data_IF_057173290493
#
_entry.id   IF_057173290493
#
_cell.length_a   1.000
_cell.length_b   1.000
_cell.length_c   1.000
_cell.angle_alpha   90.00
_cell.angle_beta   90.00
_cell.angle_gamma   90.00
#
_symmetry.space_group_name_H-M   'P 1'
#
loop_
_entity.id
_entity.type
_entity.pdbx_description
1 polymer ?
2 polymer ?
3 polymer ?
4 non-polymer ?
5 non-polymer ?
6 non-polymer ?
7 water ?
#
loop_
_entity_poly.entity_id
_entity_poly.type
_entity_poly.pdbx_seq_one_letter_code
_entity_poly.pdbx_strand_id
1 'polydeoxyribonucleotide' '(DG)(DG)(DG)(DG)(DT)(DG)(DT)(DG)(DG)(DT)(DA)(DG)' ?
2 'polydeoxyribonucleotide' '(DA)(DT)(DC)(DG)(DC)(DT)(DA)(DC)(DC)(DA)(DC)(DA)(DC)(DC)(DC)(DC)(DT)' ?
#
# COMPACT_ATOMS: atom_id res chain seq x y z
N UNK C 12 13.80 3.20 -25.22
CA UNK C 12 13.20 1.87 -24.89
C UNK C 12 14.28 0.95 -24.29
N UNK C 13 13.98 0.32 -23.15
CA UNK C 13 15.00 -0.51 -22.44
C UNK C 13 14.44 -1.92 -22.26
N UNK C 14 15.07 -2.91 -22.88
CA UNK C 14 14.56 -4.30 -22.82
C UNK C 14 15.05 -4.98 -21.53
N UNK C 15 14.46 -6.10 -21.16
CA UNK C 15 14.84 -6.64 -19.86
C UNK C 15 16.26 -7.18 -19.85
N UNK C 16 16.87 -7.47 -21.01
CA UNK C 16 18.25 -7.93 -21.02
C UNK C 16 19.25 -6.79 -21.06
N UNK C 17 18.78 -5.55 -21.10
CA UNK C 17 19.63 -4.36 -21.03
C UNK C 17 20.00 -4.09 -19.57
N UNK C 18 21.27 -3.78 -19.29
CA UNK C 18 21.66 -3.50 -17.89
C UNK C 18 20.86 -2.38 -17.22
N UNK C 19 20.29 -1.44 -17.98
CA UNK C 19 19.52 -0.35 -17.39
C UNK C 19 18.08 -0.73 -17.08
N UNK C 20 17.67 -1.98 -17.34
CA UNK C 20 16.23 -2.32 -17.20
C UNK C 20 15.71 -2.03 -15.78
N UNK C 21 16.32 -2.63 -14.76
CA UNK C 21 15.82 -2.47 -13.38
C UNK C 21 15.66 -0.98 -13.08
N UNK C 22 16.67 -0.19 -13.41
CA UNK C 22 16.60 1.23 -13.09
C UNK C 22 15.43 1.90 -13.80
N UNK C 23 15.25 1.60 -15.10
CA UNK C 23 14.19 2.24 -15.86
C UNK C 23 12.81 1.74 -15.42
N UNK C 24 12.67 0.44 -15.17
CA UNK C 24 11.39 -0.08 -14.72
C UNK C 24 10.98 0.56 -13.40
N UNK C 25 11.88 0.51 -12.41
CA UNK C 25 11.58 1.10 -11.10
C UNK C 25 11.33 2.60 -11.22
N UNK C 26 12.06 3.29 -12.10
CA UNK C 26 11.80 4.72 -12.27
C UNK C 26 10.38 5.00 -12.75
N UNK C 27 9.79 4.09 -13.53
CA UNK C 27 8.46 4.29 -14.09
C UNK C 27 7.34 3.69 -13.26
N UNK C 28 7.65 2.71 -12.41
CA UNK C 28 6.64 1.92 -11.71
C UNK C 28 6.10 2.67 -10.49
N UNK C 29 4.83 3.04 -10.53
CA UNK C 29 4.26 3.67 -9.34
C UNK C 29 4.20 2.71 -8.17
N UNK C 30 4.03 1.40 -8.44
CA UNK C 30 3.96 0.44 -7.34
C UNK C 30 5.32 0.28 -6.66
N UNK C 31 6.40 0.31 -7.45
CA UNK C 31 7.74 0.38 -6.85
C UNK C 31 7.88 1.62 -5.96
N UNK C 32 7.49 2.79 -6.49
CA UNK C 32 7.60 4.02 -5.71
C UNK C 32 6.85 3.91 -4.40
N UNK C 33 5.61 3.38 -4.46
CA UNK C 33 4.80 3.27 -3.25
C UNK C 33 5.52 2.45 -2.18
N UNK C 34 6.04 1.28 -2.56
CA UNK C 34 6.77 0.45 -1.58
C UNK C 34 8.04 1.13 -1.11
N UNK C 35 8.81 1.73 -2.02
CA UNK C 35 10.02 2.42 -1.62
C UNK C 35 9.71 3.56 -0.65
N UNK C 36 8.68 4.35 -0.96
CA UNK C 36 8.27 5.44 -0.08
C UNK C 36 7.86 4.92 1.28
N UNK C 37 7.07 3.84 1.30
CA UNK C 37 6.64 3.28 2.59
C UNK C 37 7.85 2.79 3.39
N UNK C 38 8.79 2.11 2.72
CA UNK C 38 9.97 1.62 3.43
C UNK C 38 10.77 2.76 4.01
N UNK C 39 10.91 3.85 3.26
CA UNK C 39 11.70 4.98 3.74
C UNK C 39 11.00 5.65 4.94
N UNK C 40 9.67 5.80 4.89
CA UNK C 40 8.95 6.36 6.01
C UNK C 40 9.15 5.53 7.28
N UNK C 41 9.15 4.21 7.13
CA UNK C 41 9.37 3.33 8.28
C UNK C 41 10.78 3.51 8.84
N UNK C 42 11.80 3.48 7.98
CA UNK C 42 13.16 3.68 8.48
C UNK C 42 13.29 5.02 9.18
N UNK C 43 12.63 6.05 8.65
CA UNK C 43 12.73 7.37 9.24
C UNK C 43 12.10 7.39 10.63
N UNK C 44 10.92 6.80 10.77
CA UNK C 44 10.28 6.70 12.07
C UNK C 44 11.23 6.02 13.07
N UNK C 45 11.85 4.92 12.66
CA UNK C 45 12.75 4.20 13.56
C UNK C 45 13.96 5.05 13.92
N UNK C 46 14.49 5.81 12.96
CA UNK C 46 15.69 6.58 13.25
C UNK C 46 15.38 7.79 14.13
N UNK C 47 14.24 8.45 13.91
CA UNK C 47 13.88 9.60 14.74
C UNK C 47 13.48 9.20 16.15
N UNK C 48 13.15 7.93 16.35
CA UNK C 48 12.71 7.43 17.64
C UNK C 48 13.71 6.44 18.24
N UNK C 49 14.96 6.47 17.77
CA UNK C 49 15.98 5.55 18.28
C UNK C 49 16.10 5.68 19.80
N UNK C 50 15.93 6.89 20.34
CA UNK C 50 16.03 7.13 21.77
C UNK C 50 14.74 7.56 22.44
N UNK C 51 13.65 7.71 21.71
CA UNK C 51 12.41 8.09 22.41
C UNK C 51 11.67 6.82 22.80
N UNK C 52 10.96 6.85 23.94
CA UNK C 52 10.07 5.74 24.34
C UNK C 52 8.71 6.00 23.66
N UNK C 53 8.67 5.66 22.39
CA UNK C 53 7.53 5.95 21.47
C UNK C 53 6.57 4.79 21.42
N UNK C 54 5.57 4.84 22.31
CA UNK C 54 4.52 3.78 22.35
C UNK C 54 3.38 4.16 23.28
N UNK C 55 2.15 3.81 22.90
CA UNK C 55 0.94 3.94 23.73
C UNK C 55 1.06 2.83 24.75
N UNK C 56 0.64 3.11 25.96
CA UNK C 56 0.63 2.12 27.03
C UNK C 56 -0.81 1.87 27.47
N UNK C 57 -0.99 0.82 28.27
CA UNK C 57 -2.34 0.49 28.72
C UNK C 57 -2.91 1.57 29.63
N UNK C 58 -2.05 2.43 30.19
CA UNK C 58 -2.50 3.53 31.02
C UNK C 58 -3.16 4.65 30.20
N UNK C 59 -2.92 4.71 28.90
CA UNK C 59 -3.40 5.83 28.11
C UNK C 59 -4.76 5.52 27.51
N UNK C 60 -5.64 6.52 27.50
CA UNK C 60 -6.84 6.50 26.69
C UNK C 60 -6.57 7.39 25.49
N UNK C 61 -6.94 6.92 24.31
CA UNK C 61 -6.44 7.59 23.11
C UNK C 61 -7.55 7.79 22.08
N UNK C 62 -7.34 8.75 21.19
CA UNK C 62 -8.18 8.99 20.03
C UNK C 62 -7.33 8.79 18.79
N UNK C 63 -7.92 8.17 17.77
CA UNK C 63 -7.26 7.90 16.49
C UNK C 63 -7.77 8.90 15.46
N UNK C 64 -6.84 9.62 14.84
CA UNK C 64 -7.13 10.46 13.68
C UNK C 64 -6.45 9.79 12.48
N UNK C 65 -7.25 9.12 11.65
CA UNK C 65 -6.76 8.47 10.44
C UNK C 65 -6.88 9.43 9.26
N UNK C 66 -5.74 9.86 8.72
CA UNK C 66 -5.66 11.00 7.80
C UNK C 66 -5.12 10.52 6.46
N UNK C 67 -5.76 10.95 5.36
CA UNK C 67 -5.42 10.39 4.03
C UNK C 67 -5.72 11.41 2.93
N UNK C 68 -4.81 11.58 1.98
CA UNK C 68 -5.08 12.45 0.82
C UNK C 68 -6.21 11.87 -0.02
N UNK C 69 -7.12 12.74 -0.46
CA UNK C 69 -8.15 12.32 -1.43
C UNK C 69 -7.48 12.24 -2.80
N UNK C 70 -7.85 11.21 -3.60
CA UNK C 70 -7.27 10.95 -4.96
C UNK C 70 -5.86 11.54 -5.06
N UNK C 71 -4.93 10.98 -4.29
CA UNK C 71 -3.58 11.57 -4.13
C UNK C 71 -2.90 11.89 -5.46
N UNK C 72 -2.60 10.88 -6.25
CA UNK C 72 -1.87 11.16 -7.48
C UNK C 72 -2.64 12.12 -8.39
N UNK C 73 -3.93 11.90 -8.57
CA UNK C 73 -4.71 12.76 -9.45
C UNK C 73 -4.69 14.21 -8.96
N UNK C 74 -4.83 14.41 -7.66
CA UNK C 74 -4.78 15.77 -7.11
C UNK C 74 -3.43 16.42 -7.39
N UNK C 75 -2.34 15.74 -7.04
CA UNK C 75 -1.01 16.32 -7.18
C UNK C 75 -0.67 16.49 -8.65
N UNK C 76 -0.91 15.45 -9.47
CA UNK C 76 -0.66 15.57 -10.92
C UNK C 76 -1.43 16.73 -11.52
N UNK C 77 -2.65 16.94 -11.06
CA UNK C 77 -3.42 18.06 -11.58
C UNK C 77 -2.79 19.40 -11.16
N UNK C 78 -2.49 19.54 -9.86
CA UNK C 78 -1.92 20.80 -9.37
C UNK C 78 -0.61 21.15 -10.07
N UNK C 79 0.19 20.16 -10.44
CA UNK C 79 1.47 20.35 -11.10
C UNK C 79 1.40 20.10 -12.60
N UNK C 80 0.20 20.06 -13.19
CA UNK C 80 0.09 19.70 -14.61
C UNK C 80 0.82 20.71 -15.48
N UNK C 81 1.30 20.22 -16.64
CA UNK C 81 2.00 21.05 -17.60
C UNK C 81 1.03 21.94 -18.38
N UNK C 82 1.59 22.81 -19.23
CA UNK C 82 0.78 23.78 -19.96
C UNK C 82 -0.23 23.11 -20.89
N UNK C 83 0.12 21.94 -21.43
CA UNK C 83 -0.80 21.21 -22.29
C UNK C 83 -2.13 20.94 -21.62
N UNK C 84 -2.18 20.92 -20.29
CA UNK C 84 -3.39 20.60 -19.55
C UNK C 84 -3.94 21.80 -18.77
N UNK C 85 -3.54 23.03 -19.14
CA UNK C 85 -3.88 24.19 -18.32
C UNK C 85 -5.39 24.34 -18.14
N UNK C 86 -6.16 24.12 -19.21
CA UNK C 86 -7.59 24.35 -19.16
C UNK C 86 -8.37 23.22 -18.50
N UNK C 87 -7.70 22.13 -18.13
CA UNK C 87 -8.39 21.05 -17.46
C UNK C 87 -8.90 21.51 -16.11
N UNK C 88 -10.09 21.04 -15.76
CA UNK C 88 -10.87 21.50 -14.61
C UNK C 88 -11.09 20.34 -13.63
N UNK C 89 -10.42 20.41 -12.47
CA UNK C 89 -10.42 19.29 -11.53
C UNK C 89 -11.81 18.97 -10.99
N UNK C 90 -12.68 19.98 -10.87
CA UNK C 90 -14.01 19.77 -10.33
C UNK C 90 -15.03 19.33 -11.38
N UNK C 91 -14.73 19.49 -12.66
CA UNK C 91 -15.68 19.19 -13.72
C UNK C 91 -15.24 18.09 -14.66
N UNK C 92 -13.93 17.79 -14.76
CA UNK C 92 -13.51 16.79 -15.73
C UNK C 92 -13.16 15.46 -15.05
N UNK C 93 -13.43 14.34 -15.72
CA UNK C 93 -12.94 13.05 -15.21
C UNK C 93 -11.46 12.92 -15.53
N UNK C 94 -10.65 12.76 -14.49
CA UNK C 94 -9.20 12.83 -14.59
C UNK C 94 -8.62 11.54 -14.03
N UNK C 95 -7.67 10.94 -14.76
CA UNK C 95 -6.94 9.77 -14.32
C UNK C 95 -5.45 10.05 -14.46
N UNK C 96 -4.65 9.30 -13.69
CA UNK C 96 -3.20 9.32 -13.83
C UNK C 96 -2.78 7.94 -14.35
N UNK C 97 -2.08 7.90 -15.46
CA UNK C 97 -1.64 6.61 -16.01
C UNK C 97 -0.54 6.89 -17.04
N UNK C 98 0.17 5.82 -17.44
CA UNK C 98 1.21 5.89 -18.46
C UNK C 98 0.64 5.89 -19.87
N UNK C 99 -0.40 5.08 -20.10
CA UNK C 99 -0.75 4.70 -21.45
C UNK C 99 -2.14 5.11 -21.89
N UNK C 100 -2.69 4.38 -22.87
CA UNK C 100 -3.95 4.74 -23.50
C UNK C 100 -4.96 3.60 -23.57
N UNK C 101 -4.54 2.36 -23.26
CA UNK C 101 -5.45 1.24 -23.42
C UNK C 101 -5.37 0.31 -22.22
N UNK C 102 -4.42 -0.63 -22.22
CA UNK C 102 -4.34 -1.59 -21.12
C UNK C 102 -3.33 -1.14 -20.08
N UNK C 103 -3.48 0.13 -19.71
CA UNK C 103 -2.63 0.86 -18.78
C UNK C 103 -3.40 1.10 -17.48
N UNK C 104 -2.75 0.82 -16.35
CA UNK C 104 -3.41 0.94 -15.05
C UNK C 104 -3.76 2.40 -14.75
N UNK C 105 -4.99 2.61 -14.28
CA UNK C 105 -5.36 3.88 -13.69
C UNK C 105 -4.88 3.86 -12.24
N UNK C 106 -3.75 4.54 -11.99
CA UNK C 106 -3.21 4.57 -10.63
C UNK C 106 -4.04 5.45 -9.72
N UNK C 107 -4.72 6.46 -10.27
CA UNK C 107 -5.53 7.40 -9.50
C UNK C 107 -6.60 8.00 -10.42
N UNK C 108 -7.80 8.20 -9.88
CA UNK C 108 -8.84 8.94 -10.61
C UNK C 108 -9.52 9.88 -9.63
N UNK C 109 -9.92 11.05 -10.12
CA UNK C 109 -10.58 12.02 -9.27
C UNK C 109 -12.04 11.63 -9.09
N UNK C 110 -12.73 12.38 -8.24
CA UNK C 110 -14.06 11.94 -7.85
C UNK C 110 -15.09 12.21 -8.93
N UNK C 111 -14.84 13.14 -9.86
CA UNK C 111 -15.68 13.23 -11.05
C UNK C 111 -15.67 11.91 -11.81
N UNK C 112 -14.47 11.38 -12.08
CA UNK C 112 -14.36 10.09 -12.76
C UNK C 112 -15.08 8.99 -11.98
N UNK C 113 -14.92 8.98 -10.66
CA UNK C 113 -15.57 7.96 -9.86
C UNK C 113 -17.09 8.08 -9.93
N UNK C 114 -17.60 9.28 -10.21
CA UNK C 114 -19.05 9.44 -10.30
C UNK C 114 -19.63 8.65 -11.48
N UNK C 115 -18.80 8.27 -12.45
CA UNK C 115 -19.21 7.45 -13.58
C UNK C 115 -18.93 5.98 -13.37
N UNK C 116 -18.38 5.60 -12.22
CA UNK C 116 -18.04 4.22 -11.95
C UNK C 116 -16.58 3.86 -12.14
N UNK C 117 -15.73 4.83 -12.50
CA UNK C 117 -14.30 4.54 -12.67
C UNK C 117 -13.65 4.34 -11.32
N UNK C 118 -12.71 3.41 -11.24
CA UNK C 118 -12.04 3.02 -10.00
C UNK C 118 -10.54 2.94 -10.22
N UNK C 119 -9.77 3.22 -9.16
CA UNK C 119 -8.35 2.97 -9.22
C UNK C 119 -8.11 1.52 -9.63
N UNK C 120 -7.11 1.32 -10.48
CA UNK C 120 -6.74 -0.01 -10.88
C UNK C 120 -7.42 -0.54 -12.13
N UNK C 121 -8.50 0.11 -12.58
CA UNK C 121 -9.06 -0.19 -13.89
C UNK C 121 -8.05 0.13 -14.99
N UNK C 122 -8.19 -0.54 -16.14
CA UNK C 122 -7.45 -0.12 -17.33
C UNK C 122 -8.15 1.06 -17.99
N UNK C 123 -7.35 1.93 -18.62
CA UNK C 123 -7.92 3.07 -19.34
C UNK C 123 -9.02 2.61 -20.29
N UNK C 124 -8.74 1.58 -21.08
CA UNK C 124 -9.74 1.07 -22.03
C UNK C 124 -11.07 0.80 -21.33
N UNK C 125 -11.04 0.11 -20.19
CA UNK C 125 -12.25 -0.13 -19.44
C UNK C 125 -12.89 1.19 -19.00
N UNK C 126 -12.09 2.12 -18.47
CA UNK C 126 -12.66 3.35 -17.91
C UNK C 126 -13.33 4.19 -18.97
N UNK C 127 -12.74 4.26 -20.17
CA UNK C 127 -13.32 5.07 -21.23
C UNK C 127 -14.74 4.62 -21.57
N UNK C 128 -14.99 3.32 -21.50
CA UNK C 128 -16.30 2.81 -21.90
C UNK C 128 -17.41 3.24 -20.94
N UNK C 129 -17.06 3.70 -19.74
CA UNK C 129 -18.05 4.13 -18.78
C UNK C 129 -18.43 5.59 -18.95
N UNK C 130 -17.81 6.29 -19.87
CA UNK C 130 -18.15 7.69 -20.00
C UNK C 130 -19.27 7.87 -21.01
N UNK C 131 -20.28 8.68 -20.72
CA UNK C 131 -21.31 8.95 -21.70
C UNK C 131 -20.72 9.69 -22.89
N UNK C 132 -21.40 9.59 -24.03
CA UNK C 132 -20.90 10.23 -25.23
C UNK C 132 -20.77 11.74 -25.01
N UNK C 133 -19.68 12.30 -25.54
CA UNK C 133 -19.38 13.70 -25.40
C UNK C 133 -18.45 14.05 -24.26
N UNK C 134 -18.26 13.14 -23.31
CA UNK C 134 -17.44 13.40 -22.13
C UNK C 134 -16.10 12.72 -22.32
N UNK C 135 -15.01 13.50 -22.22
CA UNK C 135 -13.68 13.01 -22.51
C UNK C 135 -12.92 12.71 -21.22
N UNK C 136 -12.21 11.58 -21.21
CA UNK C 136 -11.29 11.27 -20.14
C UNK C 136 -10.03 12.08 -20.32
N UNK C 137 -9.62 12.77 -19.27
CA UNK C 137 -8.33 13.46 -19.25
C UNK C 137 -7.30 12.55 -18.59
N UNK C 138 -6.21 12.24 -19.29
CA UNK C 138 -5.15 11.42 -18.72
C UNK C 138 -3.91 12.28 -18.46
N UNK C 139 -3.51 12.37 -17.16
CA UNK C 139 -2.33 13.12 -16.75
C UNK C 139 -1.18 12.17 -16.49
N UNK C 140 0.05 12.60 -16.74
CA UNK C 140 1.22 11.77 -16.44
C UNK C 140 1.52 11.78 -14.95
N UNK C 141 2.29 10.78 -14.53
CA UNK C 141 2.82 10.75 -13.18
C UNK C 141 3.79 11.90 -12.93
N UNK C 142 3.79 12.40 -11.70
CA UNK C 142 4.72 13.42 -11.25
C UNK C 142 5.35 12.92 -9.93
N UNK C 143 6.25 11.96 -10.05
CA UNK C 143 6.66 11.18 -8.87
C UNK C 143 7.33 12.07 -7.83
N UNK C 144 8.21 12.96 -8.26
CA UNK C 144 8.92 13.84 -7.30
C UNK C 144 7.92 14.74 -6.57
N UNK C 145 6.99 15.30 -7.32
CA UNK C 145 6.03 16.17 -6.65
C UNK C 145 5.13 15.35 -5.73
N UNK C 146 4.84 14.09 -6.05
CA UNK C 146 4.15 13.25 -5.08
C UNK C 146 4.92 13.23 -3.77
N UNK C 147 6.22 12.98 -3.85
CA UNK C 147 7.06 12.94 -2.66
C UNK C 147 7.08 14.29 -1.94
N UNK C 148 7.22 15.39 -2.70
CA UNK C 148 7.27 16.71 -2.06
C UNK C 148 5.97 17.01 -1.32
N UNK C 149 4.82 16.68 -1.91
CA UNK C 149 3.55 16.92 -1.23
C UNK C 149 3.44 16.08 0.03
N UNK C 150 3.96 14.85 -0.01
CA UNK C 150 3.92 14.01 1.18
C UNK C 150 4.79 14.61 2.27
N UNK C 151 5.98 15.10 1.91
CA UNK C 151 6.83 15.80 2.88
C UNK C 151 6.07 16.92 3.59
N UNK C 152 5.35 17.75 2.82
CA UNK C 152 4.57 18.84 3.43
C UNK C 152 3.52 18.30 4.38
N UNK C 153 2.85 17.22 3.98
CA UNK C 153 1.87 16.53 4.80
C UNK C 153 2.47 16.11 6.14
N UNK C 154 3.57 15.35 6.12
CA UNK C 154 4.15 14.85 7.35
C UNK C 154 4.75 15.97 8.18
N UNK C 155 5.35 16.97 7.52
CA UNK C 155 5.82 18.14 8.23
C UNK C 155 4.69 18.87 8.94
N UNK C 156 3.56 19.07 8.26
CA UNK C 156 2.40 19.72 8.87
C UNK C 156 1.90 18.95 10.10
N UNK C 157 1.72 17.63 9.97
CA UNK C 157 1.24 16.83 11.10
C UNK C 157 2.12 17.03 12.35
N UNK C 158 3.44 17.03 12.16
CA UNK C 158 4.37 17.23 13.26
C UNK C 158 4.26 18.63 13.84
N UNK C 159 4.27 19.64 12.95
CA UNK C 159 4.21 21.04 13.36
C UNK C 159 2.99 21.36 14.23
N UNK C 160 1.86 20.70 13.99
CA UNK C 160 0.64 21.04 14.74
C UNK C 160 0.77 20.73 16.22
N UNK C 161 1.67 19.83 16.60
CA UNK C 161 1.89 19.45 17.98
C UNK C 161 0.58 19.14 18.70
N UNK C 162 -0.21 18.24 18.11
CA UNK C 162 -1.43 17.77 18.74
C UNK C 162 -1.47 16.26 18.89
N UNK C 163 -0.48 15.54 18.35
CA UNK C 163 -0.46 14.08 18.42
C UNK C 163 0.71 13.60 19.27
N UNK C 164 0.42 12.60 20.10
CA UNK C 164 1.50 11.93 20.83
C UNK C 164 2.26 10.96 19.95
N UNK C 165 1.62 10.43 18.90
CA UNK C 165 2.23 9.42 18.06
C UNK C 165 1.71 9.58 16.64
N UNK C 166 2.62 9.71 15.69
CA UNK C 166 2.28 9.84 14.27
C UNK C 166 2.85 8.62 13.58
N UNK C 167 1.97 7.75 13.07
CA UNK C 167 2.38 6.48 12.48
C UNK C 167 2.28 6.58 10.97
N UNK C 168 3.37 6.48 10.21
CA UNK C 168 3.25 6.51 8.75
C UNK C 168 2.66 5.21 8.21
N UNK C 169 1.60 5.33 7.42
CA UNK C 169 1.04 4.17 6.73
C UNK C 169 1.56 4.10 5.30
N UNK C 170 1.65 5.24 4.65
CA UNK C 170 2.08 5.29 3.25
C UNK C 170 2.44 6.72 2.90
N UNK C 171 2.74 6.93 1.61
CA UNK C 171 3.08 8.26 1.11
C UNK C 171 1.97 9.26 1.42
N UNK C 172 0.70 8.84 1.39
CA UNK C 172 -0.41 9.77 1.50
C UNK C 172 -1.31 9.47 2.69
N UNK C 173 -0.83 8.72 3.70
CA UNK C 173 -1.72 8.26 4.75
C UNK C 173 -0.98 8.07 6.06
N UNK C 174 -1.54 8.59 7.16
CA UNK C 174 -0.96 8.39 8.47
C UNK C 174 -2.04 8.16 9.52
N UNK C 175 -1.70 7.39 10.54
CA UNK C 175 -2.54 7.19 11.71
C UNK C 175 -1.91 7.98 12.83
N UNK C 176 -2.64 8.98 13.32
CA UNK C 176 -2.17 9.93 14.32
C UNK C 176 -2.94 9.73 15.62
N UNK C 177 -2.21 9.59 16.72
CA UNK C 177 -2.79 9.20 18.00
C UNK C 177 -2.70 10.37 18.97
N UNK C 178 -3.82 10.70 19.60
CA UNK C 178 -3.86 11.73 20.63
C UNK C 178 -4.25 11.08 21.95
N UNK C 179 -3.38 11.17 22.95
CA UNK C 179 -3.68 10.66 24.28
C UNK C 179 -4.52 11.69 25.03
N UNK C 180 -5.59 11.23 25.68
CA UNK C 180 -6.52 12.08 26.38
C UNK C 180 -6.37 11.79 27.88
N UNK C 181 -5.79 12.68 28.66
CA UNK C 181 -5.80 12.49 30.12
C UNK C 181 -7.24 12.49 30.61
N UNK C 182 -7.59 11.52 31.44
CA UNK C 182 -9.01 11.56 31.80
C UNK C 182 -9.31 12.54 32.95
N UNK C 183 -8.37 13.46 33.24
CA UNK C 183 -8.72 14.76 33.83
C UNK C 183 -9.26 15.73 32.80
N UNK C 184 -9.13 15.42 31.51
CA UNK C 184 -9.66 16.25 30.44
C UNK C 184 -10.96 15.62 29.93
N UNK C 185 -11.86 16.45 29.47
CA UNK C 185 -13.13 15.97 28.98
C UNK C 185 -13.18 16.16 27.46
N UNK C 186 -12.97 15.06 26.74
CA UNK C 186 -13.02 15.10 25.28
C UNK C 186 -14.44 15.30 24.79
N UNK C 187 -14.60 16.05 23.70
CA UNK C 187 -15.91 16.28 23.13
C UNK C 187 -15.82 16.25 21.61
N UNK C 188 -16.97 15.96 20.99
CA UNK C 188 -17.08 15.97 19.54
C UNK C 188 -16.71 17.33 18.99
N UNK C 189 -17.08 18.40 19.70
CA UNK C 189 -16.78 19.75 19.24
C UNK C 189 -15.28 19.99 19.20
N UNK C 190 -14.55 19.56 20.24
CA UNK C 190 -13.10 19.68 20.20
C UNK C 190 -12.51 18.84 19.08
N UNK C 191 -13.07 17.64 18.85
CA UNK C 191 -12.52 16.79 17.80
C UNK C 191 -12.84 17.36 16.42
N UNK C 192 -14.04 17.93 16.24
CA UNK C 192 -14.35 18.56 14.96
C UNK C 192 -13.41 19.73 14.70
N UNK C 193 -13.09 20.48 15.74
CA UNK C 193 -12.14 21.61 15.59
C UNK C 193 -10.78 21.05 15.16
N UNK C 194 -10.31 19.98 15.78
CA UNK C 194 -9.01 19.44 15.40
C UNK C 194 -9.03 18.98 13.95
N UNK C 195 -10.08 18.24 13.55
CA UNK C 195 -10.16 17.79 12.16
C UNK C 195 -10.10 18.97 11.20
N UNK C 196 -10.87 20.03 11.48
CA UNK C 196 -10.85 21.20 10.63
C UNK C 196 -9.47 21.83 10.58
N UNK C 197 -8.83 21.99 11.74
CA UNK C 197 -7.48 22.53 11.75
C UNK C 197 -6.56 21.70 10.85
N UNK C 198 -6.55 20.37 11.07
CA UNK C 198 -5.67 19.51 10.29
C UNK C 198 -5.94 19.69 8.80
N UNK C 199 -7.22 19.64 8.42
CA UNK C 199 -7.59 19.76 7.01
C UNK C 199 -7.12 21.09 6.42
N UNK C 200 -7.35 22.20 7.13
CA UNK C 200 -6.96 23.50 6.59
C UNK C 200 -5.44 23.64 6.49
N UNK C 201 -4.72 23.22 7.52
CA UNK C 201 -3.27 23.39 7.54
C UNK C 201 -2.61 22.53 6.46
N UNK C 202 -3.11 21.32 6.24
CA UNK C 202 -2.56 20.51 5.17
C UNK C 202 -2.94 21.09 3.81
N UNK C 203 -4.18 21.57 3.66
CA UNK C 203 -4.56 22.25 2.43
C UNK C 203 -3.58 23.41 2.13
N UNK C 204 -3.32 24.27 3.11
CA UNK C 204 -2.38 25.37 2.90
C UNK C 204 -0.96 24.85 2.69
N UNK C 205 -0.52 23.86 3.48
CA UNK C 205 0.87 23.44 3.40
C UNK C 205 1.21 22.68 2.14
N UNK C 206 0.24 21.98 1.55
CA UNK C 206 0.41 21.25 0.31
C UNK C 206 0.09 22.08 -0.91
N UNK C 207 -0.33 23.34 -0.72
CA UNK C 207 -0.71 24.23 -1.81
C UNK C 207 -1.85 23.65 -2.65
N UNK C 208 -2.86 23.12 -1.97
CA UNK C 208 -4.12 22.78 -2.62
C UNK C 208 -4.55 21.33 -2.55
N UNK C 209 -3.83 20.41 -1.91
CA UNK C 209 -4.31 19.04 -1.76
C UNK C 209 -5.29 18.92 -0.60
N UNK C 210 -6.27 18.03 -0.72
CA UNK C 210 -7.24 17.83 0.35
C UNK C 210 -7.00 16.48 1.02
N UNK C 211 -7.21 16.43 2.34
CA UNK C 211 -7.21 15.18 3.06
C UNK C 211 -8.58 15.00 3.71
N UNK C 212 -8.99 13.75 3.84
CA UNK C 212 -10.12 13.43 4.71
C UNK C 212 -9.61 12.75 5.97
N UNK C 213 -10.49 12.65 6.96
CA UNK C 213 -10.10 12.24 8.30
C UNK C 213 -11.22 11.41 8.91
N UNK C 214 -10.87 10.23 9.40
CA UNK C 214 -11.74 9.47 10.30
C UNK C 214 -11.21 9.55 11.72
N UNK C 215 -12.12 9.78 12.66
CA UNK C 215 -11.73 10.02 14.05
C UNK C 215 -12.57 9.12 14.95
N UNK C 216 -11.91 8.32 15.79
CA UNK C 216 -12.61 7.32 16.60
C UNK C 216 -11.73 6.89 17.78
N UNK C 217 -12.28 5.99 18.60
CA UNK C 217 -11.49 5.35 19.67
C UNK C 217 -11.08 3.93 19.32
N UNK C 218 -11.17 3.50 18.06
CA UNK C 218 -10.51 2.29 17.61
C UNK C 218 -9.88 2.53 16.25
N UNK C 219 -8.83 1.76 15.96
CA UNK C 219 -8.22 1.84 14.64
C UNK C 219 -9.22 1.49 13.55
N UNK C 220 -10.01 0.44 13.77
CA UNK C 220 -10.89 -0.03 12.71
C UNK C 220 -12.01 0.98 12.47
N UNK C 221 -12.55 1.57 13.53
CA UNK C 221 -13.60 2.56 13.34
C UNK C 221 -13.06 3.82 12.66
N UNK C 222 -11.84 4.25 13.01
CA UNK C 222 -11.25 5.42 12.37
C UNK C 222 -11.10 5.19 10.87
N UNK C 223 -10.72 3.96 10.49
CA UNK C 223 -10.57 3.60 9.06
C UNK C 223 -11.92 3.66 8.35
N UNK C 224 -12.96 3.06 8.95
CA UNK C 224 -14.29 3.17 8.35
C UNK C 224 -14.78 4.62 8.33
N UNK C 225 -14.56 5.36 9.42
CA UNK C 225 -14.98 6.77 9.45
C UNK C 225 -14.32 7.53 8.31
N UNK C 226 -13.05 7.20 8.03
CA UNK C 226 -12.32 7.86 6.95
C UNK C 226 -12.99 7.61 5.62
N UNK C 227 -13.24 6.33 5.36
CA UNK C 227 -14.03 6.03 4.12
C UNK C 227 -15.41 6.85 3.97
N UNK C 228 -16.05 6.92 5.16
CA UNK C 228 -17.32 7.65 5.18
C UNK C 228 -17.11 9.13 4.93
N UNK C 229 -15.98 9.68 5.36
CA UNK C 229 -15.74 11.11 5.24
C UNK C 229 -15.41 11.55 3.83
N UNK C 230 -14.94 10.65 2.95
CA UNK C 230 -14.42 11.08 1.65
C UNK C 230 -15.56 11.46 0.70
N UNK C 231 -15.32 12.40 -0.22
CA UNK C 231 -14.08 13.16 -0.36
C UNK C 231 -14.07 14.44 0.47
N UNK C 232 -12.88 14.90 0.85
CA UNK C 232 -12.68 16.26 1.38
C UNK C 232 -13.57 16.53 2.58
N UNK C 233 -13.56 15.62 3.55
CA UNK C 233 -14.33 15.87 4.76
C UNK C 233 -13.79 15.08 5.92
N UNK C 234 -14.54 15.10 7.02
CA UNK C 234 -14.15 14.31 8.19
C UNK C 234 -15.38 13.67 8.78
N UNK C 235 -15.14 12.62 9.56
CA UNK C 235 -16.22 11.91 10.24
C UNK C 235 -15.72 11.46 11.59
N UNK C 236 -16.51 11.74 12.62
CA UNK C 236 -16.21 11.36 13.99
C UNK C 236 -17.26 10.34 14.38
N UNK C 237 -16.86 9.08 14.53
CA UNK C 237 -17.75 8.02 15.01
C UNK C 237 -17.01 7.21 16.06
N UNK C 238 -17.38 7.43 17.33
CA UNK C 238 -16.78 6.64 18.43
C UNK C 238 -17.63 5.38 18.64
N UNK C 239 -17.11 4.43 19.40
CA UNK C 239 -17.86 3.22 19.68
C UNK C 239 -19.22 3.54 20.27
N UNK C 240 -19.30 4.58 21.09
CA UNK C 240 -20.58 4.94 21.70
C UNK C 240 -21.55 5.50 20.68
N UNK C 241 -21.07 5.93 19.51
CA UNK C 241 -21.93 6.48 18.47
C UNK C 241 -22.49 5.44 17.52
N UNK C 242 -22.07 4.18 17.63
CA UNK C 242 -22.39 3.22 16.58
C UNK C 242 -23.90 3.09 16.41
N UNK C 243 -24.32 2.67 15.23
CA UNK C 243 -25.73 2.62 14.88
C UNK C 243 -25.91 1.87 13.55
N UNK C 244 -27.16 1.49 13.29
CA UNK C 244 -27.48 0.82 12.04
C UNK C 244 -27.16 1.71 10.85
N UNK C 245 -27.45 3.01 10.97
CA UNK C 245 -27.17 3.93 9.89
C UNK C 245 -25.70 3.86 9.50
N UNK C 246 -24.81 3.73 10.48
CA UNK C 246 -23.38 3.66 10.19
C UNK C 246 -23.03 2.37 9.47
N UNK C 247 -23.32 1.22 10.08
CA UNK C 247 -22.98 -0.06 9.45
C UNK C 247 -23.62 -0.24 8.08
N UNK C 248 -24.82 0.31 7.87
CA UNK C 248 -25.48 0.21 6.57
C UNK C 248 -24.75 0.94 5.47
N UNK C 249 -23.79 1.80 5.81
CA UNK C 249 -23.14 2.63 4.82
C UNK C 249 -21.94 1.96 4.18
N UNK C 250 -21.54 0.77 4.64
CA UNK C 250 -20.31 0.13 4.21
C UNK C 250 -20.55 -1.19 3.48
N UNK C 251 -19.73 -1.42 2.45
CA UNK C 251 -19.61 -2.73 1.80
C UNK C 251 -18.73 -3.65 2.65
N UNK C 252 -18.83 -4.95 2.36
CA UNK C 252 -18.10 -5.92 3.17
C UNK C 252 -16.59 -5.75 3.02
N UNK C 253 -16.12 -5.44 1.81
CA UNK C 253 -14.67 -5.27 1.63
C UNK C 253 -14.19 -3.89 2.07
N UNK C 254 -15.05 -3.06 2.67
CA UNK C 254 -14.55 -1.88 3.37
C UNK C 254 -13.85 -2.25 4.68
N UNK C 255 -14.08 -3.46 5.18
CA UNK C 255 -13.41 -3.91 6.39
C UNK C 255 -11.93 -4.16 6.11
N UNK C 256 -11.04 -3.76 7.01
CA UNK C 256 -9.63 -4.12 6.86
C UNK C 256 -9.45 -5.63 6.89
N UNK C 257 -8.69 -6.14 5.94
CA UNK C 257 -8.47 -7.56 5.90
C UNK C 257 -9.40 -8.32 4.99
N UNK C 258 -10.41 -7.67 4.41
CA UNK C 258 -11.37 -8.29 3.52
C UNK C 258 -11.09 -7.78 2.11
N UNK C 259 -10.44 -8.63 1.31
CA UNK C 259 -10.28 -8.41 -0.12
C UNK C 259 -11.27 -9.27 -0.89
N UNK C 260 -11.00 -9.40 -2.20
CA UNK C 260 -11.98 -10.04 -3.08
C UNK C 260 -12.23 -11.49 -2.67
N UNK C 261 -11.18 -12.22 -2.28
CA UNK C 261 -11.37 -13.64 -2.02
C UNK C 261 -12.13 -13.85 -0.71
N UNK C 262 -11.82 -13.08 0.33
CA UNK C 262 -12.64 -13.13 1.55
C UNK C 262 -14.06 -12.65 1.25
N UNK C 263 -14.19 -11.59 0.46
CA UNK C 263 -15.50 -11.13 0.00
C UNK C 263 -16.31 -12.29 -0.57
N UNK C 264 -15.76 -12.95 -1.58
CA UNK C 264 -16.44 -14.08 -2.20
C UNK C 264 -16.91 -15.09 -1.16
N UNK C 265 -16.02 -15.43 -0.21
CA UNK C 265 -16.34 -16.44 0.78
C UNK C 265 -17.51 -16.02 1.66
N UNK C 266 -17.48 -14.77 2.13
CA UNK C 266 -18.56 -14.29 3.01
C UNK C 266 -19.88 -14.23 2.25
N UNK C 267 -19.83 -13.85 0.97
CA UNK C 267 -21.04 -13.79 0.16
C UNK C 267 -21.67 -15.16 0.00
N UNK C 268 -20.85 -16.19 -0.24
CA UNK C 268 -21.39 -17.53 -0.36
C UNK C 268 -21.91 -18.03 0.99
N UNK C 269 -21.20 -17.72 2.08
CA UNK C 269 -21.59 -18.28 3.37
C UNK C 269 -22.83 -17.60 3.95
N UNK C 270 -23.01 -16.30 3.72
CA UNK C 270 -24.03 -15.54 4.42
C UNK C 270 -25.07 -14.94 3.47
N UNK C 271 -25.37 -15.62 2.37
CA UNK C 271 -26.49 -15.27 1.50
C UNK C 271 -26.32 -13.87 0.90
N UNK C 272 -25.12 -13.60 0.41
CA UNK C 272 -24.81 -12.36 -0.29
C UNK C 272 -25.21 -11.11 0.49
N UNK C 273 -24.65 -10.90 1.69
CA UNK C 273 -24.86 -9.62 2.38
C UNK C 273 -24.36 -8.48 1.50
N UNK C 274 -25.05 -7.34 1.55
CA UNK C 274 -24.68 -6.19 0.73
C UNK C 274 -24.22 -4.99 1.53
N UNK C 275 -24.15 -5.13 2.86
CA UNK C 275 -23.69 -4.07 3.74
C UNK C 275 -23.15 -4.72 5.00
N UNK C 276 -22.27 -4.01 5.70
CA UNK C 276 -21.82 -4.51 6.99
C UNK C 276 -23.00 -4.69 7.94
N UNK C 277 -24.05 -3.91 7.76
CA UNK C 277 -25.23 -4.12 8.57
C UNK C 277 -25.86 -5.48 8.25
N UNK C 278 -25.99 -5.82 6.96
CA UNK C 278 -26.46 -7.16 6.60
C UNK C 278 -25.64 -8.23 7.29
N UNK C 279 -24.31 -8.11 7.18
CA UNK C 279 -23.43 -9.13 7.73
C UNK C 279 -23.56 -9.18 9.23
N UNK C 280 -23.58 -8.02 9.87
CA UNK C 280 -23.67 -7.94 11.32
C UNK C 280 -24.87 -8.70 11.85
N UNK C 281 -26.01 -8.59 11.15
CA UNK C 281 -27.25 -9.20 11.61
C UNK C 281 -27.31 -10.68 11.32
N UNK C 282 -26.51 -11.19 10.39
CA UNK C 282 -26.60 -12.56 9.93
C UNK C 282 -25.54 -13.48 10.51
N UNK C 283 -24.36 -12.96 10.82
CA UNK C 283 -23.23 -13.83 11.14
C UNK C 283 -23.35 -14.40 12.54
N UNK C 284 -22.65 -15.51 12.74
CA UNK C 284 -22.28 -16.05 14.04
C UNK C 284 -20.76 -16.27 14.01
N UNK C 285 -20.08 -15.92 15.09
CA UNK C 285 -18.60 -16.05 15.14
C UNK C 285 -18.14 -17.41 14.63
N UNK C 286 -18.85 -18.49 14.97
CA UNK C 286 -18.39 -19.81 14.57
C UNK C 286 -18.53 -20.01 13.07
N UNK C 287 -19.69 -19.67 12.50
CA UNK C 287 -19.83 -19.74 11.05
C UNK C 287 -18.82 -18.82 10.35
N UNK C 288 -18.53 -17.67 10.95
CA UNK C 288 -17.52 -16.78 10.39
C UNK C 288 -16.18 -17.47 10.27
N UNK C 289 -15.70 -18.07 11.37
CA UNK C 289 -14.39 -18.70 11.33
C UNK C 289 -14.34 -19.78 10.27
N UNK C 290 -15.41 -20.56 10.14
CA UNK C 290 -15.45 -21.62 9.14
C UNK C 290 -15.38 -21.06 7.72
N UNK C 291 -15.94 -19.88 7.49
CA UNK C 291 -15.96 -19.32 6.15
C UNK C 291 -14.60 -18.78 5.74
N UNK C 292 -13.97 -17.98 6.60
CA UNK C 292 -12.83 -17.16 6.21
C UNK C 292 -11.57 -17.46 7.02
N UNK C 293 -11.64 -18.34 8.00
CA UNK C 293 -10.49 -18.69 8.80
C UNK C 293 -10.64 -18.22 10.24
N UNK C 294 -9.88 -18.86 11.12
CA UNK C 294 -10.03 -18.61 12.55
C UNK C 294 -9.62 -17.18 12.92
N UNK C 295 -8.40 -16.76 12.56
CA UNK C 295 -7.92 -15.45 12.97
C UNK C 295 -8.65 -14.33 12.25
N UNK C 296 -8.85 -14.48 10.94
CA UNK C 296 -9.59 -13.47 10.18
C UNK C 296 -11.03 -13.41 10.64
N UNK C 297 -11.62 -14.58 10.92
CA UNK C 297 -12.97 -14.60 11.45
C UNK C 297 -13.09 -13.82 12.74
N UNK C 298 -12.13 -14.01 13.65
CA UNK C 298 -12.17 -13.28 14.96
C UNK C 298 -11.97 -11.78 14.71
N UNK C 299 -11.07 -11.41 13.79
CA UNK C 299 -10.85 -10.01 13.47
C UNK C 299 -12.13 -9.35 12.97
N UNK C 300 -12.85 -10.03 12.08
CA UNK C 300 -14.07 -9.46 11.52
C UNK C 300 -15.14 -9.34 12.61
N UNK C 301 -15.32 -10.41 13.39
CA UNK C 301 -16.21 -10.35 14.54
C UNK C 301 -15.94 -9.11 15.39
N UNK C 302 -14.69 -8.91 15.78
CA UNK C 302 -14.36 -7.77 16.62
C UNK C 302 -14.59 -6.47 15.87
N UNK C 303 -14.25 -6.45 14.58
CA UNK C 303 -14.48 -5.24 13.77
C UNK C 303 -15.95 -4.86 13.76
N UNK C 304 -16.85 -5.84 13.64
CA UNK C 304 -18.27 -5.53 13.65
C UNK C 304 -18.76 -5.06 15.02
N UNK C 305 -17.91 -5.07 16.05
CA UNK C 305 -18.21 -4.44 17.32
C UNK C 305 -17.51 -3.09 17.47
N UNK C 306 -16.86 -2.61 16.41
CA UNK C 306 -16.05 -1.41 16.48
C UNK C 306 -14.71 -1.60 17.16
N UNK C 307 -14.27 -2.84 17.38
CA UNK C 307 -13.10 -3.14 18.20
C UNK C 307 -11.95 -3.69 17.36
N UNK C 308 -10.74 -3.28 17.74
CA UNK C 308 -9.51 -3.79 17.14
C UNK C 308 -9.16 -5.16 17.73
N UNK C 309 -8.46 -5.96 16.93
CA UNK C 309 -7.91 -7.22 17.39
C UNK C 309 -6.48 -7.02 17.91
N UNK C 310 -5.97 -8.04 18.62
CA UNK C 310 -4.65 -7.93 19.22
C UNK C 310 -3.59 -7.60 18.19
N UNK C 311 -3.67 -8.20 17.00
CA UNK C 311 -2.62 -8.00 16.00
C UNK C 311 -2.58 -6.54 15.56
N UNK C 312 -3.74 -5.93 15.30
CA UNK C 312 -3.78 -4.55 14.85
C UNK C 312 -3.27 -3.59 15.93
N UNK C 313 -3.51 -3.92 17.20
CA UNK C 313 -3.13 -3.02 18.29
C UNK C 313 -1.62 -2.94 18.48
N UNK C 314 -0.86 -3.92 17.95
CA UNK C 314 0.59 -3.89 18.13
C UNK C 314 1.20 -2.61 17.58
N UNK C 315 0.62 -2.04 16.52
CA UNK C 315 1.22 -0.82 15.98
C UNK C 315 1.18 0.31 17.02
N UNK C 316 0.17 0.31 17.89
CA UNK C 316 0.08 1.34 18.92
C UNK C 316 1.02 1.08 20.09
N UNK C 317 1.12 -0.19 20.51
CA UNK C 317 1.83 -0.52 21.74
C UNK C 317 3.29 -0.89 21.52
N UNK C 318 3.67 -1.22 20.28
CA UNK C 318 5.09 -1.41 20.00
C UNK C 318 5.40 -1.05 18.56
N UNK C 319 5.24 0.23 18.18
CA UNK C 319 5.42 0.60 16.77
C UNK C 319 6.81 0.30 16.26
N UNK C 320 7.84 0.45 17.11
CA UNK C 320 9.21 0.13 16.67
C UNK C 320 9.22 -1.29 16.09
N UNK C 321 8.69 -2.28 16.82
CA UNK C 321 8.73 -3.66 16.34
C UNK C 321 7.90 -3.84 15.08
N UNK C 322 6.69 -3.29 15.07
CA UNK C 322 5.83 -3.46 13.90
C UNK C 322 6.50 -2.87 12.67
N UNK C 323 7.14 -1.69 12.81
CA UNK C 323 7.66 -0.99 11.66
C UNK C 323 9.08 -1.42 11.28
N UNK C 324 9.72 -2.27 12.07
CA UNK C 324 11.02 -2.81 11.71
C UNK C 324 10.89 -3.73 10.50
N UNK C 325 11.74 -3.51 9.51
CA UNK C 325 11.73 -4.36 8.32
C UNK C 325 12.32 -5.73 8.64
N UNK C 326 11.64 -6.80 8.23
CA UNK C 326 12.08 -8.16 8.54
C UNK C 326 12.41 -8.98 7.30
N UNK C 327 12.22 -8.42 6.11
CA UNK C 327 12.62 -9.08 4.89
C UNK C 327 12.86 -8.00 3.84
N UNK C 328 13.41 -8.41 2.72
CA UNK C 328 13.74 -7.46 1.67
C UNK C 328 13.59 -8.19 0.34
N UNK C 329 12.95 -7.56 -0.64
CA UNK C 329 12.77 -8.26 -1.90
C UNK C 329 12.51 -7.27 -3.03
N UNK C 330 12.65 -7.78 -4.26
CA UNK C 330 12.19 -7.09 -5.46
C UNK C 330 11.29 -8.05 -6.22
N UNK C 331 10.33 -7.48 -6.96
CA UNK C 331 9.44 -8.24 -7.82
C UNK C 331 9.38 -7.58 -9.18
N UNK C 332 9.64 -8.33 -10.25
CA UNK C 332 9.52 -7.78 -11.60
C UNK C 332 8.65 -8.76 -12.41
N UNK C 333 7.41 -8.38 -12.63
CA UNK C 333 6.47 -9.18 -13.40
C UNK C 333 5.94 -8.42 -14.61
N UNK C 334 6.74 -7.51 -15.15
CA UNK C 334 6.40 -6.76 -16.36
C UNK C 334 7.65 -6.61 -17.20
N UNK C 335 7.51 -6.76 -18.52
CA UNK C 335 8.66 -6.68 -19.40
C UNK C 335 9.60 -7.86 -19.40
N UNK C 336 9.22 -9.00 -18.80
CA UNK C 336 10.12 -10.14 -18.70
C UNK C 336 10.01 -10.96 -19.98
N UNK C 337 11.05 -10.89 -20.82
CA UNK C 337 11.06 -11.63 -22.09
C UNK C 337 12.52 -12.01 -22.36
N UNK C 338 12.89 -13.21 -21.94
CA UNK C 338 14.26 -13.68 -22.05
C UNK C 338 14.35 -14.79 -23.07
N UNK C 339 15.42 -14.76 -23.87
CA UNK C 339 15.62 -15.73 -24.92
C UNK C 339 16.44 -16.94 -24.49
N UNK C 340 17.24 -16.84 -23.44
CA UNK C 340 18.08 -17.95 -23.03
C UNK C 340 18.46 -17.82 -21.57
N UNK C 341 19.05 -18.90 -21.04
CA UNK C 341 19.36 -18.97 -19.61
C UNK C 341 20.49 -18.02 -19.22
N UNK C 342 21.40 -17.71 -20.14
CA UNK C 342 22.46 -16.75 -19.86
C UNK C 342 21.88 -15.38 -19.51
N UNK C 343 20.84 -14.95 -20.23
CA UNK C 343 20.27 -13.65 -19.96
C UNK C 343 19.45 -13.67 -18.68
N UNK C 344 18.74 -14.76 -18.42
CA UNK C 344 18.07 -14.90 -17.13
C UNK C 344 19.07 -14.78 -15.98
N UNK C 345 20.16 -15.56 -16.05
CA UNK C 345 21.14 -15.55 -14.97
C UNK C 345 21.74 -14.15 -14.78
N UNK C 346 22.01 -13.43 -15.87
CA UNK C 346 22.55 -12.09 -15.71
C UNK C 346 21.53 -11.18 -15.05
N UNK C 347 20.24 -11.35 -15.39
CA UNK C 347 19.20 -10.56 -14.75
C UNK C 347 19.14 -10.85 -13.25
N UNK C 348 19.16 -12.13 -12.89
CA UNK C 348 19.20 -12.51 -11.48
C UNK C 348 20.37 -11.84 -10.77
N UNK C 349 21.54 -11.83 -11.41
CA UNK C 349 22.72 -11.21 -10.79
C UNK C 349 22.49 -9.72 -10.58
N UNK C 350 21.92 -9.04 -11.58
CA UNK C 350 21.63 -7.61 -11.44
C UNK C 350 20.66 -7.37 -10.29
N UNK C 351 19.66 -8.25 -10.16
CA UNK C 351 18.71 -8.11 -9.06
C UNK C 351 19.37 -8.34 -7.72
N UNK C 352 20.24 -9.35 -7.63
CA UNK C 352 21.01 -9.61 -6.41
C UNK C 352 21.87 -8.41 -6.03
N UNK C 353 22.56 -7.82 -7.00
CA UNK C 353 23.35 -6.62 -6.74
C UNK C 353 22.49 -5.52 -6.14
N UNK C 354 21.33 -5.27 -6.76
CA UNK C 354 20.44 -4.23 -6.27
C UNK C 354 19.98 -4.53 -4.84
N UNK C 355 19.60 -5.78 -4.57
CA UNK C 355 19.15 -6.14 -3.23
C UNK C 355 20.26 -6.02 -2.19
N UNK C 356 21.48 -6.41 -2.56
CA UNK C 356 22.59 -6.33 -1.59
C UNK C 356 22.96 -4.89 -1.28
N UNK C 357 22.83 -3.98 -2.25
CA UNK C 357 22.96 -2.56 -1.92
C UNK C 357 21.96 -2.17 -0.84
N UNK C 358 20.70 -2.57 -1.01
CA UNK C 358 19.68 -2.26 -0.01
C UNK C 358 20.04 -2.89 1.33
N UNK C 359 20.50 -4.14 1.30
CA UNK C 359 20.86 -4.86 2.53
C UNK C 359 22.03 -4.19 3.24
N UNK C 360 23.03 -3.72 2.49
CA UNK C 360 24.16 -3.09 3.14
C UNK C 360 23.81 -1.70 3.67
N UNK C 361 22.87 -1.00 3.03
CA UNK C 361 22.44 0.30 3.52
C UNK C 361 21.88 0.19 4.93
N UNK C 362 21.15 -0.90 5.22
CA UNK C 362 20.65 -1.13 6.57
C UNK C 362 21.61 -1.96 7.42
N UNK C 363 22.79 -2.28 6.92
CA UNK C 363 23.83 -2.95 7.70
C UNK C 363 23.31 -4.24 8.33
N UNK C 364 22.82 -5.13 7.45
CA UNK C 364 22.34 -6.43 7.86
C UNK C 364 22.88 -7.50 6.93
N UNK C 365 22.79 -8.75 7.39
CA UNK C 365 23.02 -9.92 6.54
C UNK C 365 21.72 -10.70 6.39
N UNK C 366 21.73 -11.69 5.50
CA UNK C 366 20.56 -12.55 5.34
C UNK C 366 20.96 -14.02 5.53
N UNK C 367 20.06 -14.78 6.15
CA UNK C 367 20.28 -16.20 6.41
C UNK C 367 19.41 -17.10 5.54
N UNK C 368 18.50 -16.53 4.75
CA UNK C 368 17.54 -17.34 4.00
C UNK C 368 17.08 -16.52 2.81
N UNK C 369 17.04 -17.15 1.63
CA UNK C 369 16.63 -16.44 0.43
C UNK C 369 15.57 -17.25 -0.30
N UNK C 370 14.81 -16.55 -1.14
CA UNK C 370 13.75 -17.15 -1.93
C UNK C 370 13.77 -16.59 -3.33
N UNK C 371 13.54 -17.48 -4.30
CA UNK C 371 13.34 -17.05 -5.70
C UNK C 371 11.91 -17.49 -6.06
N UNK C 372 11.10 -16.55 -6.55
CA UNK C 372 9.71 -16.85 -6.97
C UNK C 372 9.59 -16.52 -8.46
N UNK C 373 8.96 -17.39 -9.25
CA UNK C 373 8.78 -17.01 -10.67
C UNK C 373 7.34 -17.18 -11.17
N UNK C 374 7.05 -16.44 -12.24
CA UNK C 374 5.76 -16.56 -12.93
C UNK C 374 6.07 -17.20 -14.29
N UNK C 375 5.39 -18.27 -14.62
CA UNK C 375 5.60 -19.01 -15.86
C UNK C 375 4.32 -18.99 -16.69
N UNK C 376 4.43 -18.69 -17.98
CA UNK C 376 3.26 -18.66 -18.84
C UNK C 376 2.48 -19.95 -18.74
N UNK C 377 1.16 -19.84 -18.55
CA UNK C 377 0.28 -21.00 -18.57
C UNK C 377 0.36 -21.67 -19.93
N UNK C 378 0.28 -23.00 -19.94
CA UNK C 378 0.51 -23.74 -21.19
C UNK C 378 -0.40 -23.27 -22.30
N UNK C 379 -1.64 -22.90 -21.98
CA UNK C 379 -2.61 -22.47 -22.96
C UNK C 379 -2.74 -20.95 -23.08
N UNK C 380 -1.79 -20.18 -22.54
CA UNK C 380 -1.94 -18.73 -22.57
C UNK C 380 -1.15 -18.11 -23.71
N UNK C 381 -1.64 -17.06 -24.36
CA UNK C 381 -0.90 -16.48 -25.49
C UNK C 381 0.47 -16.01 -25.05
N UNK C 382 1.43 -16.14 -25.98
CA UNK C 382 2.80 -15.77 -25.67
C UNK C 382 2.92 -14.26 -25.49
N UNK C 383 2.06 -13.51 -26.16
CA UNK C 383 2.00 -12.07 -25.92
C UNK C 383 0.61 -11.76 -25.40
N UNK C 384 0.48 -11.42 -24.12
CA UNK C 384 -0.85 -11.31 -23.51
C UNK C 384 -1.53 -10.00 -23.88
N UNK C 385 -2.77 -9.80 -23.43
CA UNK C 385 -3.49 -8.57 -23.77
C UNK C 385 -2.75 -7.28 -23.40
N UNK C 386 -2.14 -7.24 -22.23
CA UNK C 386 -1.37 -6.06 -21.81
C UNK C 386 0.04 -6.12 -22.39
N UNK C 387 0.45 -5.04 -23.05
CA UNK C 387 1.79 -5.00 -23.65
C UNK C 387 2.83 -5.26 -22.58
N UNK C 388 3.69 -6.25 -22.83
CA UNK C 388 4.77 -6.66 -21.92
C UNK C 388 4.25 -7.21 -20.59
N UNK C 389 2.98 -7.56 -20.51
CA UNK C 389 2.44 -8.08 -19.28
C UNK C 389 2.89 -9.51 -19.02
N UNK C 390 2.73 -9.92 -17.76
CA UNK C 390 2.97 -11.32 -17.45
C UNK C 390 1.86 -12.21 -18.00
N UNK C 391 0.65 -11.67 -18.22
CA UNK C 391 -0.50 -12.47 -18.59
C UNK C 391 -0.82 -13.56 -17.57
N UNK C 392 -1.55 -14.58 -18.03
CA UNK C 392 -1.97 -15.69 -17.18
C UNK C 392 -0.78 -16.62 -16.93
N UNK C 393 -0.41 -16.81 -15.67
CA UNK C 393 0.77 -17.57 -15.30
C UNK C 393 0.46 -18.54 -14.17
N UNK C 394 1.35 -19.53 -14.05
CA UNK C 394 1.49 -20.34 -12.85
C UNK C 394 2.69 -19.81 -12.06
N UNK C 395 2.57 -19.80 -10.73
CA UNK C 395 3.65 -19.31 -9.88
C UNK C 395 4.35 -20.48 -9.20
N UNK C 396 5.66 -20.34 -9.01
CA UNK C 396 6.51 -21.34 -8.40
C UNK C 396 7.48 -20.61 -7.47
N UNK C 397 7.76 -21.21 -6.31
CA UNK C 397 8.62 -20.57 -5.32
C UNK C 397 9.52 -21.62 -4.69
N UNK C 398 10.74 -21.23 -4.34
CA UNK C 398 11.59 -22.13 -3.60
C UNK C 398 12.59 -21.32 -2.79
N UNK C 399 12.87 -21.78 -1.58
CA UNK C 399 13.73 -21.04 -0.68
C UNK C 399 14.89 -21.93 -0.27
N UNK C 400 15.90 -21.27 0.31
CA UNK C 400 17.13 -21.98 0.73
C UNK C 400 17.74 -21.29 1.95
N UNK C 401 18.04 -22.05 2.99
CA UNK C 401 18.78 -21.52 4.14
C UNK C 401 20.26 -21.46 3.79
N UNK C 402 20.90 -20.34 4.12
CA UNK C 402 22.29 -20.15 3.75
C UNK C 402 23.26 -20.71 4.77
N UNK C 403 22.80 -20.99 5.99
CA UNK C 403 23.71 -21.48 7.01
C UNK C 403 24.36 -20.33 7.73
N UNK C 404 25.51 -19.87 7.22
CA UNK C 404 26.13 -18.67 7.76
C UNK C 404 25.40 -17.45 7.22
N UNK C 405 24.89 -16.55 8.08
CA UNK C 405 24.32 -15.30 7.56
C UNK C 405 25.39 -14.59 6.74
N UNK C 406 24.99 -13.99 5.62
CA UNK C 406 25.98 -13.41 4.72
C UNK C 406 25.39 -12.22 3.98
N UNK C 407 26.30 -11.35 3.53
CA UNK C 407 25.97 -10.37 2.49
C UNK C 407 26.87 -10.54 1.26
N UNK C 408 27.45 -11.73 1.06
CA UNK C 408 28.38 -11.93 -0.05
C UNK C 408 27.63 -12.19 -1.35
N UNK C 409 27.88 -11.33 -2.34
CA UNK C 409 27.28 -11.52 -3.65
C UNK C 409 27.53 -12.92 -4.20
N UNK C 410 28.78 -13.40 -4.12
CA UNK C 410 29.09 -14.69 -4.70
C UNK C 410 28.19 -15.79 -4.18
N UNK C 411 28.03 -15.85 -2.86
CA UNK C 411 27.20 -16.89 -2.24
C UNK C 411 25.73 -16.71 -2.64
N UNK C 412 25.21 -15.48 -2.51
CA UNK C 412 23.77 -15.27 -2.69
C UNK C 412 23.39 -15.44 -4.16
N UNK C 413 24.15 -14.84 -5.07
CA UNK C 413 23.80 -14.93 -6.48
C UNK C 413 23.89 -16.36 -6.99
N UNK C 414 24.92 -17.09 -6.58
CA UNK C 414 25.03 -18.49 -6.98
C UNK C 414 23.82 -19.28 -6.52
N UNK C 415 23.42 -19.08 -5.26
CA UNK C 415 22.27 -19.83 -4.73
C UNK C 415 20.98 -19.42 -5.41
N UNK C 416 20.80 -18.12 -5.70
CA UNK C 416 19.61 -17.70 -6.43
C UNK C 416 19.55 -18.36 -7.79
N UNK C 417 20.67 -18.39 -8.50
CA UNK C 417 20.67 -18.99 -9.83
C UNK C 417 20.39 -20.47 -9.74
N UNK C 418 20.92 -21.13 -8.70
CA UNK C 418 20.60 -22.53 -8.44
C UNK C 418 19.12 -22.72 -8.19
N UNK C 419 18.52 -21.85 -7.37
CA UNK C 419 17.09 -21.93 -7.12
C UNK C 419 16.29 -21.85 -8.43
N UNK C 420 16.65 -20.92 -9.32
CA UNK C 420 15.99 -20.87 -10.62
C UNK C 420 16.09 -22.21 -11.33
N UNK C 421 17.31 -22.77 -11.38
CA UNK C 421 17.53 -24.05 -12.04
C UNK C 421 16.59 -25.12 -11.50
N UNK C 422 16.43 -25.20 -10.18
CA UNK C 422 15.60 -26.25 -9.62
C UNK C 422 14.13 -26.10 -9.97
N UNK C 423 13.69 -24.91 -10.38
CA UNK C 423 12.29 -24.72 -10.73
C UNK C 423 11.97 -25.06 -12.18
N UNK C 424 12.98 -25.22 -13.02
CA UNK C 424 12.82 -25.79 -14.35
C UNK C 424 12.10 -24.95 -15.38
N UNK C 425 12.01 -23.66 -15.21
CA UNK C 425 11.20 -22.89 -16.12
C UNK C 425 12.05 -22.52 -17.33
N UNK C 426 11.67 -22.91 -18.54
CA UNK C 426 12.41 -22.49 -19.74
C UNK C 426 12.47 -20.97 -19.83
N UNK C 427 13.63 -20.41 -20.21
CA UNK C 427 13.73 -18.94 -20.28
C UNK C 427 12.64 -18.26 -21.07
N UNK C 428 12.26 -18.81 -22.23
CA UNK C 428 11.24 -18.14 -23.04
C UNK C 428 9.84 -18.27 -22.45
N UNK C 429 9.64 -19.10 -21.43
CA UNK C 429 8.37 -19.20 -20.74
C UNK C 429 8.31 -18.31 -19.50
N UNK C 430 9.44 -17.74 -19.10
CA UNK C 430 9.48 -16.89 -17.91
C UNK C 430 8.70 -15.61 -18.16
N UNK C 431 7.87 -15.22 -17.19
CA UNK C 431 7.12 -13.97 -17.31
C UNK C 431 7.25 -13.09 -16.09
N UNK C 432 7.95 -13.55 -15.05
CA UNK C 432 8.13 -12.74 -13.87
C UNK C 432 9.11 -13.40 -12.93
N UNK C 433 9.76 -12.55 -12.12
CA UNK C 433 10.76 -13.03 -11.15
C UNK C 433 10.68 -12.21 -9.86
N UNK C 434 10.71 -12.87 -8.72
CA UNK C 434 10.86 -12.18 -7.44
C UNK C 434 12.06 -12.77 -6.72
N UNK C 435 12.87 -11.90 -6.13
CA UNK C 435 14.06 -12.27 -5.38
C UNK C 435 13.93 -11.75 -3.97
N UNK C 436 14.06 -12.62 -2.97
CA UNK C 436 13.76 -12.24 -1.59
C UNK C 436 14.87 -12.66 -0.63
N UNK C 437 15.20 -11.77 0.29
CA UNK C 437 15.99 -12.08 1.47
C UNK C 437 14.98 -12.22 2.63
N UNK C 438 14.75 -13.46 3.08
CA UNK C 438 13.61 -13.71 3.97
C UNK C 438 13.93 -13.44 5.42
N UNK C 439 15.14 -13.74 5.87
CA UNK C 439 15.54 -13.52 7.27
C UNK C 439 16.73 -12.59 7.28
N UNK C 440 16.64 -11.54 8.08
CA UNK C 440 17.73 -10.57 8.20
C UNK C 440 18.34 -10.67 9.59
N UNK C 441 19.65 -10.49 9.65
CA UNK C 441 20.42 -10.62 10.89
C UNK C 441 21.25 -9.36 11.09
N UNK C 442 21.24 -8.81 12.30
CA UNK C 442 21.99 -7.59 12.55
C UNK C 442 23.49 -7.88 12.46
N UNK C 443 24.25 -6.84 12.15
CA UNK C 443 25.70 -6.89 12.15
C UNK C 443 26.17 -6.09 13.36
N UNK C 444 26.86 -6.75 14.28
CA UNK C 444 27.29 -6.09 15.49
C UNK C 444 28.73 -5.66 15.39
N UNK C 445 29.23 -5.00 16.44
CA UNK C 445 30.65 -4.59 16.44
C UNK C 445 31.61 -5.77 16.54
N UNK C 446 31.15 -6.90 17.08
CA UNK C 446 32.00 -8.06 17.36
C UNK C 446 31.83 -9.05 16.21
N UNK C 447 32.85 -9.17 15.37
CA UNK C 447 32.82 -10.11 14.26
C UNK C 447 33.96 -11.12 14.35
N UNK C 448 34.41 -11.42 15.56
CA UNK C 448 35.43 -12.43 15.75
C UNK C 448 34.78 -13.81 15.78
N UNK C 449 35.10 -14.62 14.77
CA UNK C 449 34.37 -15.82 14.31
C UNK C 449 33.16 -16.16 15.15
X LIG D 1 -10.63 23.08 3.65
X LIG D 1 -9.85 23.32 4.81
X LIG D 1 -9.73 22.48 2.53
X LIG D 1 -9.61 21.09 2.60
X LIG D 1 -10.38 22.92 1.18
X LIG D 1 -11.52 22.12 1.02
X LIG E 1 -2.90 3.13 -6.15
X LIG E 1 -2.35 2.47 -7.26
X LIG E 1 -3.00 1.32 -7.78
X LIG E 1 -4.22 1.01 -7.30
X LIG E 1 -4.78 1.68 -6.23
X LIG E 1 -4.03 2.65 -5.57
X LIG E 1 -1.29 2.84 -7.78
X LIG E 1 -4.89 0.04 -7.91
X LIG E 1 -2.09 4.10 -5.43
X LIG E 1 -2.67 5.51 -5.56
X LIG E 1 -2.25 6.15 -6.73
X LIG E 1 -2.12 6.24 -4.30
X LIG E 1 -1.96 5.07 -3.28
X LIG E 1 -1.99 3.86 -4.03
X LIG E 1 -0.80 6.72 -4.59
X LIG E 1 -3.00 5.03 -2.19
X LIG E 1 -4.22 4.97 -2.87
X LIG E 1 -5.55 5.26 -2.07
X LIG E 1 -5.31 5.98 -0.79
X LIG E 1 -6.13 3.89 -1.78
X LIG E 1 -6.51 5.98 -3.13
X LIG E 1 -6.48 7.51 -3.63
X LIG E 1 -5.64 8.37 -2.73
X LIG E 1 -6.09 7.50 -5.09
X LIG E 1 -7.93 7.78 -3.45
X LIG E 1 -8.85 7.90 -2.13
X LIG E 1 -7.92 7.72 -0.98
X LIG E 1 -9.88 6.80 -2.18
X LIG E 1 -9.51 9.26 -2.08
X LIG E 1 -5.79 1.45 -5.89
X LIG E 1 -4.35 3.01 -4.59
X LIG E 1 -4.48 -0.45 -8.70
X LIG E 1 -5.81 -0.23 -7.57
X LIG E 1 -1.10 4.03 -5.88
X LIG E 1 -3.76 5.53 -5.65
X LIG E 1 -1.50 6.73 -6.52
X LIG E 1 -2.80 6.96 -3.96
X LIG E 1 -1.02 5.23 -2.75
X LIG E 1 -0.20 6.22 -4.01
X LIG E 1 -2.86 4.18 -1.54
X LIG E 1 -2.95 5.93 -1.57
X LIG F 1 -5.71 8.36 -0.45
X LIG G 1 -3.45 5.57 1.11
#
# INVERSE_FOLDING_TARGET
PVNLNNLEAKRIVACDDPDFLTSYFAHSRLHHLSAWKANLKDKFLNENIHKYTKITDKDTYIIFHIDFDCFFATVAYLCRSSSFSACDFKRDPIVVCHGTKNSDIASCNYVARSYGIKNGMWVSQAEKMLPNGIKLISLPYTFEQFQLKSEAFYSTLKRLNIFNLILPISIDEAVCVRIIPDNIHNTNTLNARLCEEIRQEIFQGTNGCTVSIGCSDSLVLARLALKMAKPNGYNITFKSNLSEEFWSSFKLDDLPGVGHSTLSRLESTFDSPHSLNDLRKRYTLDALKASVGSKLGMKIHLALQGQDDEESLKILYDPKEVLQRKSLSIDINWGIRFKNITQVDLFIERGCQYLLEKLNEINKTTSQITLKLMRRCKDAPIEPPKYMGMGRCDSFSRSSRLGIPTNEFGIIATEMKSLYRTLGCPPMELRGLALQFNKLVDVGPDNNQLK
GOL C1 O1 C2 O2 C3 O3
CTP N1 C2 N3 C4 C5 C6 O2 N4 C1' C2' O2' C3' C4' O4' O3' C5' O5' PA O1A O2A O3A PB O1B O2B O3B PG O1G O2G O3G H5 H6 HN41 HN42 H1' H2' HO2' H3' H4' HO3' H5'1 H5'2
CA CA
CA CA
#
